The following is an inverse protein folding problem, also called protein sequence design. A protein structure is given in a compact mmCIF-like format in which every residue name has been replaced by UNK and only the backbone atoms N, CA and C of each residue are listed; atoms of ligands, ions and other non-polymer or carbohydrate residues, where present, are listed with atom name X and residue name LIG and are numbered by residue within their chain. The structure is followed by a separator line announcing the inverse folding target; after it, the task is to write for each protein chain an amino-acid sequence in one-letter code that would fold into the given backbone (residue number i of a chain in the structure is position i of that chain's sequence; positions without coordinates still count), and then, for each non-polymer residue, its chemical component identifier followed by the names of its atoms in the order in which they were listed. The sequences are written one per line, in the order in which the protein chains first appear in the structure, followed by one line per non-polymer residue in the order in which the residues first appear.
data_IF_322165747052
#
_entry.id   IF_322165747052
#
_cell.length_a   1.000
_cell.length_b   1.000
_cell.length_c   1.000
_cell.angle_alpha   90.00
_cell.angle_beta   90.00
_cell.angle_gamma   90.00
#
_symmetry.space_group_name_H-M   'P 1'
#
loop_
_entity.id
_entity.type
_entity.pdbx_description
1 polymer ?
#
# COMPACT_ATOMS: atom_id res chain seq x y z
N UNK A 1 -39.48 -16.80 25.60
CA UNK A 1 -39.48 -17.28 24.43
C UNK A 1 -37.90 -16.52 24.08
N UNK A 2 -36.79 -17.24 24.75
CA UNK A 2 -35.91 -16.95 24.51
C UNK A 2 -34.23 -17.33 24.59
N UNK A 3 -34.36 -16.33 22.90
CA UNK A 3 -33.01 -16.96 22.16
C UNK A 3 -31.92 -16.43 22.65
N UNK A 4 -31.28 -17.74 23.06
CA UNK A 4 -29.83 -17.73 23.63
C UNK A 4 -28.85 -17.01 22.24
N UNK A 5 -27.98 -15.85 22.67
CA UNK A 5 -26.77 -15.91 21.64
C UNK A 5 -25.96 -16.77 21.97
N UNK A 6 -25.42 -17.62 21.33
CA UNK A 6 -24.25 -18.19 21.26
C UNK A 6 -23.14 -17.61 20.66
N UNK A 7 -22.34 -17.43 22.24
CA UNK A 7 -21.38 -16.82 22.25
C UNK A 7 -20.02 -17.63 21.48
N UNK A 8 -19.39 -16.93 20.22
CA UNK A 8 -18.70 -17.79 20.24
C UNK A 8 -17.39 -18.25 21.18
N UNK A 9 -16.68 -19.38 21.53
CA UNK A 9 -15.55 -19.21 22.23
C UNK A 9 -14.09 -18.68 21.85
N UNK A 10 -13.62 -17.51 22.43
CA UNK A 10 -12.07 -17.10 21.95
C UNK A 10 -11.14 -18.90 21.95
N UNK A 11 -10.49 -18.32 21.15
CA UNK A 11 -9.28 -19.37 20.96
C UNK A 11 -8.69 -19.14 22.40
N UNK A 12 -9.13 -19.75 23.43
CA UNK A 12 -8.65 -19.91 24.68
C UNK A 12 -7.26 -21.17 24.13
N UNK A 13 -6.46 -20.72 24.48
CA UNK A 13 -5.08 -20.95 24.85
C UNK A 13 -4.92 -22.77 24.69
N UNK A 14 -4.82 -22.85 23.58
CA UNK A 14 -3.72 -24.53 23.66
C UNK A 14 -2.48 -24.21 24.17
N UNK A 15 -2.90 -24.73 25.60
CA UNK A 15 -1.64 -25.08 26.41
C UNK A 15 -0.97 -26.03 25.43
N UNK A 16 -0.05 -26.15 25.14
CA UNK A 16 1.35 -27.34 24.86
C UNK A 16 0.92 -28.11 26.02
N UNK A 17 0.84 -29.17 25.88
CA UNK A 17 1.10 -30.15 26.60
C UNK A 17 2.72 -30.07 27.42
N UNK A 18 2.68 -30.45 28.59
CA UNK A 18 4.03 -29.87 29.47
C UNK A 18 5.19 -30.73 29.09
N UNK A 19 6.34 -30.62 28.95
CA UNK A 19 7.52 -32.31 28.76
C UNK A 19 6.77 -33.10 29.20
N UNK A 20 6.81 -34.27 28.76
CA UNK A 20 6.75 -35.75 29.00
C UNK A 20 7.21 -35.97 30.57
N UNK A 21 6.43 -36.35 31.04
CA UNK A 21 7.17 -36.51 32.67
C UNK A 21 8.30 -37.51 32.68
N UNK A 22 9.28 -37.18 33.01
CA UNK A 22 10.91 -38.12 32.77
C UNK A 22 12.18 -37.49 32.05
N UNK A 23 11.88 -36.39 31.50
CA UNK A 23 13.29 -35.89 31.00
C UNK A 23 13.41 -34.87 32.14
N UNK A 24 15.00 -34.93 32.37
CA UNK A 24 14.95 -34.02 33.74
C UNK A 24 14.91 -32.88 32.86
N UNK A 25 14.65 -31.47 34.09
CA UNK A 25 15.08 -30.02 33.58
C UNK A 25 16.68 -30.23 32.95
N UNK A 26 16.66 -29.49 31.36
CA UNK A 26 17.88 -28.98 31.31
C UNK A 26 19.02 -28.51 32.23
N UNK A 27 20.34 -28.73 32.67
CA UNK A 27 20.66 -28.10 33.86
C UNK A 27 20.73 -26.37 33.71
N UNK A 28 20.79 -25.83 34.67
CA UNK A 28 20.77 -24.32 34.39
C UNK A 28 22.27 -23.75 33.96
N UNK A 29 21.96 -23.01 33.15
CA UNK A 29 22.90 -22.13 32.26
C UNK A 29 23.79 -21.51 33.56
N UNK A 30 25.42 -21.94 33.54
CA UNK A 30 26.45 -21.45 34.62
C UNK A 30 26.79 -20.08 33.73
N UNK A 31 27.11 -19.45 34.93
CA UNK A 31 28.24 -18.10 34.40
C UNK A 31 29.36 -18.37 33.40
N UNK A 32 30.09 -19.42 33.48
CA UNK A 32 31.01 -19.68 32.97
C UNK A 32 30.28 -19.98 31.29
N UNK A 33 29.52 -20.76 31.37
CA UNK A 33 28.30 -20.87 29.67
C UNK A 33 28.15 -19.46 28.99
N UNK A 34 27.60 -18.79 30.16
CA UNK A 34 27.36 -17.47 29.70
C UNK A 34 28.46 -16.45 29.31
N UNK A 35 29.50 -16.74 30.31
CA UNK A 35 30.68 -15.71 29.74
C UNK A 35 31.33 -16.15 28.54
N UNK A 36 31.62 -17.42 28.03
CA UNK A 36 32.28 -17.86 27.36
C UNK A 36 30.63 -17.84 25.90
N UNK A 37 29.96 -17.61 25.71
CA UNK A 37 28.57 -17.72 24.48
C UNK A 37 29.19 -15.96 24.30
N UNK A 38 28.82 -14.85 25.39
CA UNK A 38 28.65 -13.71 25.08
C UNK A 38 30.35 -13.27 24.39
N UNK A 39 31.36 -14.03 25.23
CA UNK A 39 32.95 -13.45 24.32
C UNK A 39 32.91 -14.55 22.91
N UNK A 40 32.31 -15.51 23.07
CA UNK A 40 32.40 -16.24 21.43
C UNK A 40 31.38 -14.85 20.26
N UNK A 41 30.41 -14.42 20.71
CA UNK A 41 29.29 -14.06 19.90
C UNK A 41 29.55 -12.13 19.93
N UNK A 42 30.74 -11.52 20.82
CA UNK A 42 31.18 -10.66 20.69
C UNK A 42 32.51 -10.70 19.33
N UNK A 43 33.34 -11.35 19.17
CA UNK A 43 34.10 -11.19 17.58
C UNK A 43 33.66 -11.06 16.48
N UNK A 44 34.28 -10.90 15.68
CA UNK A 44 34.54 -10.00 14.47
C UNK A 44 35.27 -11.08 13.42
N UNK A 45 34.42 -11.82 12.77
CA UNK A 45 32.94 -12.26 12.53
C UNK A 45 32.29 -12.85 13.98
N UNK A 46 31.26 -13.05 14.32
CA UNK A 46 30.33 -13.86 15.82
C UNK A 46 30.49 -15.00 15.24
N UNK A 47 31.05 -16.36 16.04
CA UNK A 47 31.10 -17.42 15.88
C UNK A 47 29.62 -17.94 15.67
N UNK A 48 29.81 -19.11 15.12
CA UNK A 48 28.52 -19.54 14.92
C UNK A 48 27.71 -20.58 16.03
N UNK A 49 26.40 -20.07 16.49
CA UNK A 49 25.60 -20.62 17.67
C UNK A 49 26.00 -22.33 17.69
N UNK A 50 25.83 -23.00 16.26
CA UNK A 50 25.81 -24.15 16.23
C UNK A 50 27.45 -24.81 16.53
N UNK A 51 28.83 -23.97 16.51
CA UNK A 51 29.81 -24.15 16.79
C UNK A 51 29.72 -24.33 18.27
N UNK A 52 29.18 -23.13 19.03
CA UNK A 52 28.94 -22.45 20.51
C UNK A 52 28.56 -24.08 21.22
N UNK A 53 27.44 -24.13 20.86
CA UNK A 53 26.32 -25.15 21.31
C UNK A 53 26.97 -26.52 21.40
N UNK A 54 27.84 -27.16 20.26
CA UNK A 54 29.03 -28.27 20.39
C UNK A 54 30.10 -27.95 21.43
N UNK A 55 30.81 -26.80 21.26
CA UNK A 55 32.13 -26.73 22.47
C UNK A 55 31.44 -26.46 23.74
N UNK A 56 30.04 -26.31 24.47
CA UNK A 56 29.16 -26.32 25.48
C UNK A 56 28.72 -27.48 25.43
N UNK A 57 28.81 -28.70 25.10
CA UNK A 57 28.15 -30.04 24.96
C UNK A 57 26.07 -29.38 25.10
N UNK A 58 25.68 -28.57 24.94
CA UNK A 58 24.44 -27.84 24.61
C UNK A 58 23.74 -28.47 23.77
N UNK A 59 22.40 -28.07 23.79
CA UNK A 59 21.30 -28.76 22.31
C UNK A 59 21.47 -26.84 21.78
N UNK A 60 21.47 -26.97 20.38
CA UNK A 60 21.82 -25.89 20.02
C UNK A 60 20.27 -25.20 19.50
N UNK A 61 19.10 -25.66 19.85
CA UNK A 61 18.52 -24.70 20.24
C UNK A 61 18.30 -23.82 21.38
N UNK A 62 18.61 -24.72 22.62
CA UNK A 62 18.66 -23.81 23.52
C UNK A 62 19.88 -23.30 23.79
N UNK A 63 21.09 -22.94 23.15
CA UNK A 63 21.87 -22.24 22.82
C UNK A 63 21.39 -20.56 22.40
N UNK A 64 20.21 -21.21 20.86
CA UNK A 64 20.48 -19.82 20.37
C UNK A 64 19.18 -19.40 21.00
N UNK A 65 18.40 -20.15 22.28
CA UNK A 65 17.00 -19.02 22.95
C UNK A 65 17.81 -18.48 23.89
N UNK A 66 18.92 -18.69 24.76
CA UNK A 66 19.81 -17.73 25.63
C UNK A 66 20.86 -16.92 24.64
N UNK A 67 21.47 -16.85 24.05
CA UNK A 67 21.70 -16.29 23.41
C UNK A 67 21.10 -14.79 22.43
N UNK A 68 19.73 -15.57 22.40
CA UNK A 68 18.65 -14.41 22.24
C UNK A 68 18.17 -13.52 23.22
N UNK A 69 18.07 -14.52 24.54
CA UNK A 69 17.67 -13.66 26.09
C UNK A 69 18.43 -12.63 26.18
N UNK A 70 20.10 -13.18 25.79
CA UNK A 70 21.26 -12.30 26.22
C UNK A 70 21.29 -11.14 25.20
N UNK A 71 20.83 -11.19 24.26
CA UNK A 71 20.85 -10.13 22.94
C UNK A 71 21.86 -9.90 22.50
N UNK A 72 22.54 -11.46 22.23
CA UNK A 72 23.73 -11.44 21.61
C UNK A 72 23.71 -12.17 20.12
N UNK A 73 22.35 -12.13 19.71
CA UNK A 73 21.93 -12.63 18.35
C UNK A 73 20.88 -10.88 17.74
N UNK A 74 21.68 -10.47 17.40
CA UNK A 74 20.97 -8.89 16.46
C UNK A 74 20.28 -9.55 15.53
N UNK A 75 18.80 -10.02 15.66
CA UNK A 75 17.87 -10.25 14.46
C UNK A 75 17.84 -8.76 14.21
N UNK A 76 18.67 -9.01 12.94
CA UNK A 76 18.54 -8.03 11.85
C UNK A 76 17.33 -8.03 11.19
N UNK A 77 16.18 -7.63 11.86
CA UNK A 77 14.81 -7.02 11.22
C UNK A 77 15.11 -5.13 10.51
N UNK A 78 15.85 -5.95 9.46
CA UNK A 78 15.92 -4.96 8.60
C UNK A 78 14.45 -4.62 8.10
N UNK A 79 13.77 -3.42 8.86
CA UNK A 79 12.51 -2.72 8.58
C UNK A 79 12.22 -3.05 6.99
N UNK A 80 11.02 -3.20 6.52
CA UNK A 80 10.51 -2.91 5.06
C UNK A 80 10.68 -1.48 4.81
N UNK A 81 11.72 -0.79 3.93
CA UNK A 81 11.04 0.59 3.49
C UNK A 81 9.94 0.74 2.52
N UNK A 82 9.59 1.64 2.32
CA UNK A 82 8.22 2.05 1.37
C UNK A 82 9.07 1.16 -0.40
N UNK A 83 10.42 1.87 -0.23
CA UNK A 83 11.27 1.54 -1.53
C UNK A 83 10.68 -0.03 -1.64
N UNK A 84 11.09 -1.20 -0.62
CA UNK A 84 11.47 -2.53 -0.51
C UNK A 84 9.66 -2.92 -0.55
N UNK A 85 8.95 -2.14 -0.25
CA UNK A 85 7.17 -2.66 -0.53
C UNK A 85 6.67 -2.06 -1.98
N UNK A 86 7.65 -1.00 -3.02
CA UNK A 86 7.50 -0.52 -4.12
C UNK A 86 7.64 -1.87 -5.13
N UNK A 87 9.34 -2.34 -4.47
CA UNK A 87 10.30 -3.36 -5.57
C UNK A 87 9.21 -4.37 -5.05
N UNK A 88 8.42 -4.72 -4.01
CA UNK A 88 7.39 -6.05 -4.08
C UNK A 88 6.43 -5.66 -4.80
N UNK A 89 5.55 -5.06 -4.76
CA UNK A 89 4.52 -4.64 -5.64
C UNK A 89 5.06 -4.94 -7.45
N UNK A 90 5.68 -4.25 -7.60
CA UNK A 90 6.59 -4.66 -8.74
C UNK A 90 6.46 -6.39 -9.07
N UNK A 91 7.31 -6.90 -8.49
CA UNK A 91 7.96 -7.99 -8.68
C UNK A 91 6.27 -9.06 -8.60
N UNK A 92 5.23 -8.38 -7.51
CA UNK A 92 4.28 -9.08 -7.52
C UNK A 92 3.21 -9.31 -9.03
N UNK A 93 3.45 -8.22 -9.79
CA UNK A 93 2.72 -7.38 -10.60
C UNK A 93 3.30 -8.67 -12.01
N UNK A 94 4.33 -8.63 -12.11
CA UNK A 94 5.13 -9.40 -13.05
C UNK A 94 4.11 -10.60 -14.13
N UNK A 95 4.43 -10.60 -15.32
CA UNK A 95 3.41 -11.39 -15.95
C UNK A 95 4.43 -12.41 -17.13
N UNK A 96 4.81 -13.87 -16.84
CA UNK A 96 4.55 -14.50 -16.42
C UNK A 96 4.50 -14.23 -14.89
N UNK A 97 3.71 -15.02 -13.96
CA UNK A 97 3.74 -14.53 -12.32
C UNK A 97 5.33 -15.19 -11.85
N UNK A 98 5.60 -14.46 -11.01
CA UNK A 98 7.26 -15.05 -10.72
C UNK A 98 6.65 -15.90 -8.93
N UNK A 99 7.40 -17.04 -8.90
CA UNK A 99 6.89 -17.76 -7.58
C UNK A 99 7.62 -17.34 -6.52
N UNK A 100 7.16 -17.68 -5.15
CA UNK A 100 7.27 -16.99 -3.93
C UNK A 100 9.12 -16.77 -3.93
N UNK A 101 9.99 -17.89 -4.17
CA UNK A 101 10.99 -18.06 -4.36
C UNK A 101 11.82 -17.12 -5.50
N UNK A 102 11.31 -17.15 -6.16
CA UNK A 102 12.31 -16.09 -7.35
C UNK A 102 12.17 -14.67 -6.54
N UNK A 103 11.08 -14.07 -5.71
CA UNK A 103 10.49 -12.58 -5.36
C UNK A 103 11.31 -12.65 -3.99
N UNK A 104 11.46 -13.81 -3.12
CA UNK A 104 12.52 -13.72 -2.21
C UNK A 104 13.79 -13.75 -2.15
N UNK A 105 14.31 -14.53 -3.53
CA UNK A 105 15.76 -14.09 -4.28
C UNK A 105 16.00 -12.51 -4.92
N UNK A 106 15.09 -12.06 -5.61
CA UNK A 106 15.18 -10.75 -6.18
C UNK A 106 14.93 -10.04 -4.98
N UNK A 107 14.63 -10.26 -3.64
CA UNK A 107 14.37 -9.33 -2.73
C UNK A 107 15.67 -9.32 -1.59
N UNK A 108 16.34 -10.32 -1.99
CA UNK A 108 17.39 -10.76 -0.68
C UNK A 108 17.10 -11.13 0.78
N UNK A 109 15.47 -12.09 0.29
CA UNK A 109 15.08 -11.97 2.46
C UNK A 109 14.10 -13.36 1.89
N UNK A 110 13.88 -13.59 3.06
CA UNK A 110 13.28 -15.46 3.11
C UNK A 110 11.41 -15.00 2.60
N UNK A 111 11.38 -16.31 2.33
CA UNK A 111 10.20 -16.76 1.26
C UNK A 111 8.88 -16.01 2.61
N UNK A 112 8.93 -17.06 3.59
CA UNK A 112 7.89 -16.73 4.21
C UNK A 112 7.93 -14.77 5.06
N UNK A 113 8.74 -13.99 5.28
CA UNK A 113 8.47 -12.82 5.17
C UNK A 113 8.07 -12.10 4.01
N UNK A 114 8.45 -12.40 3.08
CA UNK A 114 7.67 -11.82 1.61
C UNK A 114 6.29 -12.21 1.65
N UNK A 115 5.81 -13.05 1.84
CA UNK A 115 4.67 -14.44 2.07
C UNK A 115 3.58 -13.05 2.43
N UNK A 116 4.58 -13.08 4.07
CA UNK A 116 4.14 -12.39 5.02
C UNK A 116 3.48 -10.69 4.42
N UNK A 117 4.86 -10.11 3.87
CA UNK A 117 4.43 -8.86 3.63
C UNK A 117 3.75 -8.44 2.25
N UNK A 118 3.54 -9.51 0.90
CA UNK A 118 2.63 -9.94 0.21
C UNK A 118 0.79 -9.60 0.92
N UNK A 119 0.44 -10.34 1.68
CA UNK A 119 -0.41 -10.32 2.79
C UNK A 119 -0.82 -9.30 2.88
N UNK A 120 -0.15 -8.28 3.90
CA UNK A 120 0.24 -7.25 4.56
C UNK A 120 -0.52 -5.94 3.40
N UNK A 121 -0.05 -6.43 2.12
CA UNK A 121 -0.20 -5.13 1.05
C UNK A 121 -1.24 -5.65 -0.27
N UNK A 122 -2.20 -6.83 0.60
CA UNK A 122 -3.19 -7.59 -0.31
C UNK A 122 -2.97 -7.46 -1.91
N UNK A 123 -1.38 -8.44 -1.85
CA UNK A 123 -0.84 -8.49 -3.61
C UNK A 123 -1.10 -9.94 -3.76
N UNK A 124 -1.39 -10.85 -2.84
CA UNK A 124 -1.76 -12.03 -2.79
C UNK A 124 -2.90 -12.40 -4.05
N UNK A 125 -4.10 -11.61 -4.00
CA UNK A 125 -5.64 -11.75 -4.39
C UNK A 125 -5.09 -11.86 -5.90
N UNK A 126 -4.71 -10.33 -6.46
CA UNK A 126 -4.18 -9.48 -7.55
C UNK A 126 -3.20 -11.09 -8.46
N UNK A 127 -2.25 -11.75 -7.66
CA UNK A 127 -1.74 -12.49 -7.88
C UNK A 127 -1.82 -14.00 -8.99
N UNK A 128 -2.90 -14.23 -7.76
CA UNK A 128 -3.88 -15.75 -8.07
C UNK A 128 -3.97 -15.15 -9.37
N UNK A 129 -5.01 -14.02 -9.79
CA UNK A 129 -5.49 -13.90 -10.58
C UNK A 129 -4.37 -14.09 -11.64
N UNK A 130 -3.20 -13.68 -11.79
CA UNK A 130 -2.41 -13.39 -12.79
C UNK A 130 -2.15 -14.76 -12.91
N UNK A 131 -2.03 -15.79 -11.91
CA UNK A 131 -1.44 -17.27 -11.94
C UNK A 131 -2.87 -18.20 -12.88
N UNK A 132 -3.32 -18.32 -12.18
CA UNK A 132 -4.83 -18.77 -12.90
C UNK A 132 -5.01 -18.22 -14.61
N UNK A 133 -4.59 -16.77 -14.85
CA UNK A 133 -4.93 -16.24 -15.96
C UNK A 133 -3.45 -17.30 -16.64
N UNK A 134 -2.40 -17.26 -16.49
CA UNK A 134 -1.11 -17.90 -16.96
C UNK A 134 -1.59 -19.34 -17.28
N UNK A 135 -2.28 -20.23 -16.10
CA UNK A 135 -2.35 -21.46 -16.32
C UNK A 135 -3.29 -22.05 -17.52
N UNK A 136 -4.11 -21.16 -17.79
CA UNK A 136 -5.03 -21.18 -18.59
C UNK A 136 -4.64 -20.91 -19.78
N UNK A 137 -3.71 -20.06 -20.25
CA UNK A 137 -3.18 -19.99 -21.61
C UNK A 137 -2.28 -20.69 -21.69
N UNK A 138 -1.39 -21.24 -20.54
CA UNK A 138 -0.69 -22.71 -20.66
C UNK A 138 -0.99 -23.77 -21.50
N UNK A 139 -2.57 -23.97 -20.80
CA UNK A 139 -3.48 -24.94 -21.02
C UNK A 139 -4.14 -25.16 -22.55
N UNK A 140 -4.66 -23.83 -23.07
CA UNK A 140 -5.03 -23.48 -24.58
C UNK A 140 -3.62 -23.71 -25.13
N UNK A 141 -2.32 -23.62 -25.04
CA UNK A 141 -1.54 -23.52 -25.83
C UNK A 141 -1.11 -25.28 -25.91
N UNK A 142 -1.44 -25.78 -24.81
CA UNK A 142 -1.55 -27.11 -24.81
C UNK A 142 -2.45 -28.01 -25.59
N UNK A 143 -3.67 -27.88 -25.55
CA UNK A 143 -5.09 -28.38 -26.01
C UNK A 143 -4.63 -27.71 -27.71
N UNK A 144 -4.09 -26.91 -27.93
CA UNK A 144 -3.89 -25.97 -29.09
C UNK A 144 -3.02 -27.13 -30.06
N UNK A 145 -1.90 -27.63 -29.49
CA UNK A 145 -0.50 -28.62 -29.39
C UNK A 145 -1.08 -30.27 -30.10
N UNK A 146 -1.78 -30.55 -28.98
CA UNK A 146 -2.91 -31.71 -29.17
C UNK A 146 -3.31 -31.32 -30.48
N UNK A 147 -4.61 -30.73 -30.36
CA UNK A 147 -5.34 -30.54 -31.88
C UNK A 147 -4.26 -30.67 -33.05
N UNK A 148 -3.50 -30.20 -33.51
CA UNK A 148 -2.72 -30.25 -34.22
C UNK A 148 -1.74 -31.46 -34.66
N UNK A 149 -1.49 -32.02 -33.35
CA UNK A 149 -1.20 -33.42 -33.79
C UNK A 149 -1.99 -34.39 -34.15
N UNK A 150 -3.21 -34.26 -33.43
CA UNK A 150 -4.52 -35.23 -33.89
C UNK A 150 -4.69 -34.84 -35.47
N UNK A 151 -4.65 -33.47 -35.69
CA UNK A 151 -4.91 -33.16 -37.32
C UNK A 151 -3.68 -34.02 -38.16
N UNK A 152 -2.74 -33.67 -37.95
CA UNK A 152 -1.28 -34.32 -38.79
C UNK A 152 -1.64 -35.77 -38.37
N UNK A 153 -1.77 -36.14 -37.82
CA UNK A 153 -2.16 -38.08 -37.66
C UNK A 153 -3.48 -38.68 -38.33
N UNK A 154 -4.41 -37.63 -38.54
CA UNK A 154 -5.52 -37.55 -39.51
C UNK A 154 -5.34 -37.63 -41.22
N UNK A 155 -4.38 -36.71 -41.04
CA UNK A 155 -3.88 -36.51 -42.14
C UNK A 155 -2.62 -37.18 -43.06
N UNK A 156 -2.28 -37.70 -41.98
CA UNK A 156 -1.04 -38.83 -42.19
C UNK A 156 -1.65 -40.14 -43.37
N UNK A 157 -1.03 -40.28 -44.31
CA UNK A 157 -1.52 -41.20 -45.28
C UNK A 157 -1.49 -42.81 -44.39
N UNK A 158 -2.50 -43.34 -44.22
CA UNK A 158 -2.49 -44.44 -43.68
C UNK A 158 -1.69 -45.96 -44.90
N UNK A 159 -0.55 -45.29 -44.70
CA UNK A 159 0.24 -46.75 -44.98
C UNK A 159 0.18 -48.18 -44.63
N UNK A 160 -0.85 -48.80 -44.69
CA UNK A 160 -1.04 -50.27 -44.58
C UNK A 160 -0.09 -50.63 -44.89
N UNK A 161 0.86 -51.17 -43.47
CA UNK A 161 1.71 -51.62 -43.35
C UNK A 161 1.02 -52.69 -43.04
N UNK A 162 0.97 -54.09 -44.02
CA UNK A 162 1.08 -55.11 -43.79
C UNK A 162 1.46 -55.60 -42.88
N UNK A 163 0.48 -56.33 -41.68
CA UNK A 163 1.36 -56.91 -40.58
C UNK A 163 1.49 -58.40 -41.37
N UNK A 164 3.42 -58.24 -41.56
CA UNK A 164 3.71 -59.63 -41.89
C UNK A 164 2.94 -60.36 -40.58
N UNK A 165 2.96 -61.59 -40.92
CA UNK A 165 1.58 -62.14 -40.02
C UNK A 165 2.98 -62.60 -38.89
N UNK A 166 2.63 -62.10 -37.29
CA UNK A 166 3.35 -62.30 -36.41
C UNK A 166 3.39 -64.13 -36.33
N UNK A 167 4.73 -64.85 -36.43
CA UNK A 167 4.48 -66.04 -36.76
C UNK A 167 4.88 -66.28 -34.78
N UNK A 168 3.78 -67.27 -34.70
CA UNK A 168 3.70 -67.72 -32.93
C UNK A 168 5.30 -67.93 -32.53
N UNK A 169 5.55 -67.21 -31.62
CA UNK A 169 7.37 -67.66 -31.24
C UNK A 169 6.48 -69.05 -30.75
N UNK A 170 7.64 -70.09 -31.57
CA UNK A 170 7.65 -71.38 -31.49
C UNK A 170 8.27 -71.88 -30.07
N UNK A 171 7.80 -72.27 -29.30
CA UNK A 171 8.13 -72.84 -28.29
C UNK A 171 9.30 -73.83 -28.35
N UNK A 172 10.51 -73.62 -27.55
CA UNK A 172 11.99 -73.86 -27.64
C UNK A 172 11.53 -75.09 -27.81
N UNK A 173 11.59 -76.01 -29.48
CA UNK A 173 12.00 -77.22 -29.34
C UNK A 173 13.15 -77.79 -28.77
N UNK A 174 13.29 -78.60 -28.12
CA UNK A 174 14.33 -79.21 -27.33
C UNK A 174 15.05 -79.79 -28.62
N UNK A 175 16.50 -78.91 -28.92
CA UNK A 175 17.30 -79.77 -29.90
C UNK A 175 17.43 -81.01 -29.86
N UNK A 176 17.46 -81.69 -30.64
CA UNK A 176 17.57 -83.15 -30.79
C UNK A 176 19.52 -83.12 -31.00
N UNK A 177 19.67 -84.25 -29.77
CA UNK A 177 21.36 -84.46 -29.59
C UNK A 177 21.97 -84.42 -30.49
N UNK A 178 21.65 -84.77 -32.29
CA UNK A 178 22.09 -85.30 -33.38
C UNK A 178 22.33 -83.56 -33.93
N UNK A 179 21.78 -82.53 -33.99
CA UNK A 179 21.93 -81.13 -33.82
C UNK A 179 23.32 -80.86 -32.92
N UNK A 180 23.18 -81.24 -31.77
CA UNK A 180 23.88 -80.72 -30.94
C UNK A 180 25.50 -81.30 -31.24
N UNK A 181 25.33 -82.37 -31.54
CA UNK A 181 26.49 -83.40 -32.19
C UNK A 181 27.34 -82.85 -33.65
N UNK A 182 26.04 -82.28 -34.80
CA UNK A 182 26.36 -81.95 -36.02
C UNK A 182 27.33 -80.47 -35.90
N UNK A 183 26.97 -79.43 -34.52
CA UNK A 183 27.71 -78.55 -34.05
C UNK A 183 29.39 -79.32 -33.87
N UNK A 184 29.78 -80.27 -33.32
CA UNK A 184 30.85 -80.35 -32.73
C UNK A 184 31.59 -80.79 -34.26
N UNK A 185 31.48 -80.96 -35.23
CA UNK A 185 32.34 -81.34 -36.59
C UNK A 185 31.83 -80.06 -37.52
N UNK A 186 31.09 -78.67 -37.02
CA UNK A 186 31.34 -77.73 -37.85
C UNK A 186 33.04 -77.03 -37.51
N UNK A 187 33.17 -77.46 -39.27
CA UNK A 187 34.27 -76.75 -39.39
C UNK A 187 34.98 -75.87 -38.69
N UNK A 188 36.53 -75.96 -37.99
CA UNK A 188 37.01 -74.59 -37.20
C UNK A 188 37.10 -73.41 -37.98
N UNK A 189 37.38 -73.52 -39.08
CA UNK A 189 37.57 -72.49 -40.19
C UNK A 189 36.37 -71.78 -40.52
N UNK A 190 35.47 -72.44 -40.90
CA UNK A 190 33.64 -71.78 -40.67
C UNK A 190 33.08 -71.30 -39.74
N UNK A 191 33.98 -71.56 -38.47
CA UNK A 191 32.98 -71.08 -37.31
C UNK A 191 34.13 -69.58 -37.12
N UNK A 192 35.22 -69.40 -37.29
CA UNK A 192 36.32 -68.74 -37.35
C UNK A 192 35.71 -67.29 -38.45
N UNK A 193 35.17 -68.08 -39.32
CA UNK A 193 35.06 -66.64 -40.46
C UNK A 193 33.59 -66.03 -40.28
N UNK A 194 32.61 -67.01 -39.43
CA UNK A 194 31.70 -66.37 -39.04
C UNK A 194 31.41 -65.51 -37.70
N UNK A 195 32.48 -65.73 -36.80
CA UNK A 195 33.07 -65.12 -35.87
C UNK A 195 33.78 -63.60 -36.73
N UNK A 196 34.24 -63.43 -37.29
CA UNK A 196 34.75 -62.43 -37.73
C UNK A 196 33.98 -61.79 -38.55
N UNK A 197 33.02 -62.01 -39.92
CA UNK A 197 31.68 -61.53 -40.26
C UNK A 197 31.19 -61.04 -39.43
N UNK A 198 30.89 -61.53 -37.76
CA UNK A 198 29.94 -61.02 -36.93
C UNK A 198 30.80 -59.44 -35.74
N UNK A 199 31.96 -59.58 -36.29
CA UNK A 199 33.15 -58.45 -35.47
C UNK A 199 32.74 -57.36 -36.37
N UNK A 200 33.52 -58.11 -37.71
CA UNK A 200 32.34 -56.90 -38.59
C UNK A 200 31.53 -55.88 -38.79
N UNK A 201 30.28 -57.00 -38.73
CA UNK A 201 29.20 -56.37 -38.44
C UNK A 201 28.87 -55.52 -37.33
N UNK A 202 29.34 -56.00 -36.02
CA UNK A 202 29.27 -55.26 -34.92
C UNK A 202 30.31 -53.51 -34.80
N UNK A 203 31.08 -53.55 -35.41
CA UNK A 203 31.87 -52.52 -35.65
C UNK A 203 31.60 -51.97 -36.62
N UNK A 204 30.47 -52.08 -37.52
CA UNK A 204 29.64 -51.32 -38.46
C UNK A 204 28.58 -50.73 -37.66
N UNK A 205 27.94 -51.58 -37.05
CA UNK A 205 26.95 -50.74 -35.97
C UNK A 205 27.11 -50.16 -35.25
N UNK A 206 28.45 -50.31 -34.42
CA UNK A 206 28.98 -49.68 -33.65
C UNK A 206 28.98 -47.97 -34.41
N UNK A 207 29.58 -47.87 -35.72
CA UNK A 207 30.26 -46.69 -36.09
C UNK A 207 28.70 -45.99 -36.52
N UNK A 208 27.44 -46.48 -37.07
CA UNK A 208 26.53 -46.27 -37.51
C UNK A 208 25.49 -45.48 -35.87
N UNK A 209 25.39 -46.76 -35.26
CA UNK A 209 25.41 -45.61 -34.20
C UNK A 209 26.07 -44.19 -33.37
N UNK A 210 27.14 -44.15 -33.74
CA UNK A 210 28.22 -42.92 -33.28
C UNK A 210 28.09 -41.57 -34.23
N UNK A 211 27.42 -42.10 -35.23
CA UNK A 211 27.38 -41.40 -36.67
C UNK A 211 25.77 -40.44 -36.09
N UNK A 212 24.96 -41.12 -36.15
CA UNK A 212 23.54 -40.99 -35.48
C UNK A 212 23.47 -40.61 -34.28
N UNK A 213 24.00 -40.70 -33.11
CA UNK A 213 24.63 -39.60 -31.87
C UNK A 213 25.14 -38.22 -32.61
N UNK A 214 25.84 -38.35 -33.24
CA UNK A 214 26.78 -36.88 -33.06
C UNK A 214 26.09 -36.33 -34.41
N UNK A 215 24.62 -36.82 -35.25
CA UNK A 215 23.90 -35.96 -35.81
C UNK A 215 23.10 -35.43 -34.93
N UNK A 216 22.39 -36.04 -34.05
CA UNK A 216 21.63 -35.86 -33.35
C UNK A 216 22.16 -34.71 -31.86
N UNK A 217 23.77 -34.62 -32.08
CA UNK A 217 24.30 -33.41 -30.71
C UNK A 217 24.11 -32.31 -31.70
N UNK A 218 24.34 -32.50 -32.67
CA UNK A 218 24.47 -31.01 -33.75
C UNK A 218 22.94 -30.61 -33.79
N UNK A 219 22.17 -31.20 -34.29
CA UNK A 219 20.76 -31.05 -34.29
C UNK A 219 20.07 -30.71 -32.81
N UNK A 220 20.41 -30.80 -31.92
CA UNK A 220 20.32 -30.33 -30.59
C UNK A 220 21.26 -29.13 -29.87
N UNK A 221 22.47 -28.80 -30.73
CA UNK A 221 23.10 -27.27 -31.12
C UNK A 221 22.34 -26.69 -32.06
N UNK A 222 22.08 -26.97 -32.72
CA UNK A 222 21.50 -25.66 -33.93
C UNK A 222 20.36 -25.22 -33.05
N UNK A 223 19.26 -26.21 -32.21
CA UNK A 223 18.03 -26.02 -32.07
C UNK A 223 18.56 -24.75 -30.62
N UNK A 224 19.53 -25.23 -29.53
CA UNK A 224 19.89 -24.29 -28.98
C UNK A 224 20.52 -22.93 -29.13
N UNK A 225 20.94 -22.78 -30.52
CA UNK A 225 21.09 -21.92 -30.85
C UNK A 225 19.78 -20.77 -30.93
N UNK A 226 19.00 -21.59 -32.29
CA UNK A 226 17.66 -20.36 -32.39
C UNK A 226 17.12 -20.65 -31.12
N UNK A 227 17.06 -21.34 -30.44
CA UNK A 227 16.33 -21.09 -28.75
C UNK A 227 16.87 -19.87 -28.08
N UNK A 228 18.30 -19.36 -27.96
CA UNK A 228 18.60 -18.23 -27.62
C UNK A 228 18.41 -17.23 -28.37
N UNK A 229 18.24 -17.00 -29.99
CA UNK A 229 18.24 -16.06 -30.95
C UNK A 229 16.61 -15.84 -29.97
N UNK A 230 15.99 -16.48 -29.89
CA UNK A 230 13.88 -15.99 -29.88
C UNK A 230 14.33 -15.47 -28.60
N UNK A 231 15.07 -16.22 -27.80
CA UNK A 231 15.25 -15.53 -26.56
C UNK A 231 15.63 -13.98 -25.79
N UNK A 232 16.55 -13.90 -27.14
CA UNK A 232 17.12 -12.73 -27.29
C UNK A 232 16.40 -11.50 -27.76
N UNK A 233 15.40 -11.80 -29.00
CA UNK A 233 14.80 -11.24 -29.56
C UNK A 233 13.53 -10.81 -28.67
N UNK A 234 13.03 -11.47 -28.06
CA UNK A 234 11.88 -11.37 -27.16
C UNK A 234 12.28 -10.27 -26.29
N UNK A 235 13.75 -10.21 -25.41
CA UNK A 235 14.16 -9.31 -24.13
C UNK A 235 14.35 -8.24 -24.81
N UNK A 236 14.77 -8.20 -26.58
CA UNK A 236 14.56 -7.26 -26.82
C UNK A 236 13.08 -6.10 -27.11
N UNK A 237 12.43 -6.78 -27.59
CA UNK A 237 10.70 -6.66 -27.80
C UNK A 237 10.66 -6.08 -26.04
N UNK A 238 10.54 -6.82 -24.96
CA UNK A 238 9.92 -6.11 -24.02
C UNK A 238 10.96 -5.00 -23.73
N UNK A 239 12.34 -4.86 -23.78
CA UNK A 239 12.55 -3.84 -23.61
C UNK A 239 12.27 -2.49 -24.13
N UNK A 240 12.09 -2.65 -25.39
CA UNK A 240 11.32 -1.56 -26.64
C UNK A 240 9.37 -1.20 -25.84
N UNK A 241 8.80 -2.55 -25.19
CA UNK A 241 7.75 -2.32 -24.97
C UNK A 241 8.04 -1.18 -23.51
N UNK A 242 9.13 -2.02 -22.56
CA UNK A 242 9.22 -1.27 -21.07
C UNK A 242 9.99 0.63 -21.83
N UNK A 243 10.58 0.78 -22.36
CA UNK A 243 10.67 1.95 -23.14
C UNK A 243 9.73 2.91 -23.79
N UNK A 244 8.92 2.14 -24.66
CA UNK A 244 7.73 2.95 -24.91
C UNK A 244 6.62 3.48 -23.84
N UNK A 245 6.84 2.38 -22.44
CA UNK A 245 5.56 2.49 -21.46
C UNK A 245 6.18 4.15 -20.65
N UNK A 246 7.77 3.74 -20.54
CA UNK A 246 7.94 5.17 -19.87
C UNK A 246 8.01 6.71 -20.53
N UNK A 247 8.63 6.25 -21.59
CA UNK A 247 8.19 7.73 -22.30
C UNK A 247 7.02 8.45 -22.15
N UNK A 248 5.54 7.67 -22.73
CA UNK A 248 4.20 7.71 -22.63
C UNK A 248 3.91 8.47 -20.65
N UNK A 249 4.93 7.33 -19.73
CA UNK A 249 4.95 8.11 -18.53
C UNK A 249 5.43 9.21 -18.14
N UNK A 250 6.44 9.61 -18.80
CA UNK A 250 7.11 10.74 -18.65
C UNK A 250 6.16 11.97 -19.87
N UNK A 251 5.50 11.96 -20.94
CA UNK A 251 4.44 12.38 -21.39
C UNK A 251 3.04 13.34 -20.53
N UNK A 252 2.95 12.04 -19.68
CA UNK A 252 2.07 12.28 -18.93
C UNK A 252 2.08 13.09 -17.75
N UNK A 253 2.99 13.23 -17.11
CA UNK A 253 3.56 13.65 -16.35
C UNK A 253 3.80 14.87 -16.40
N UNK A 254 4.64 15.08 -17.57
CA UNK A 254 4.79 16.73 -18.37
C UNK A 254 3.20 17.41 -18.45
N UNK A 255 2.57 16.85 -19.30
CA UNK A 255 1.06 17.39 -19.34
C UNK A 255 0.35 17.88 -17.73
N UNK A 256 0.71 16.21 -16.97
CA UNK A 256 0.35 17.06 -15.58
C UNK A 256 0.52 18.41 -15.09
N UNK A 257 1.70 18.54 -15.04
CA UNK A 257 2.53 19.96 -14.68
C UNK A 257 2.22 20.87 -15.48
N UNK A 258 1.83 20.77 -16.72
CA UNK A 258 1.42 21.71 -17.50
C UNK A 258 0.11 22.48 -16.73
N UNK A 259 -0.71 21.49 -17.06
CA UNK A 259 -2.32 21.20 -16.44
C UNK A 259 -2.11 22.56 -14.81
N UNK A 260 -0.92 21.76 -14.04
CA UNK A 260 -1.28 22.21 -12.58
C UNK A 260 -0.71 23.73 -12.55
N UNK A 261 -0.13 24.02 -13.58
CA UNK A 261 0.52 25.53 -13.84
C UNK A 261 -0.74 25.96 -14.18
N UNK A 262 -1.04 25.80 -15.58
CA UNK A 262 -2.06 26.32 -15.98
C UNK A 262 -3.57 27.22 -14.94
N UNK A 263 -3.76 25.81 -13.81
CA UNK A 263 -4.95 25.96 -13.07
C UNK A 263 -4.36 26.81 -11.55
N UNK A 264 -2.88 27.27 -11.31
CA UNK A 264 -2.51 27.91 -10.51
C UNK A 264 -2.07 29.64 -11.37
N UNK A 265 -2.20 29.52 -12.41
CA UNK A 265 -2.12 30.85 -12.90
C UNK A 265 -3.54 31.37 -13.24
N UNK A 266 -4.46 30.44 -13.66
CA UNK A 266 -6.11 30.53 -13.51
C UNK A 266 -6.72 31.37 -11.87
N UNK A 267 -5.93 30.51 -10.88
CA UNK A 267 -6.27 31.20 -9.15
C UNK A 267 -5.13 32.14 -9.38
N UNK A 268 -4.47 32.93 -10.05
CA UNK A 268 -3.85 34.12 -9.27
C UNK A 268 -4.43 35.21 -10.18
N UNK A 269 -4.86 34.73 -11.50
CA UNK A 269 -5.63 35.53 -12.37
C UNK A 269 -7.14 36.14 -11.34
N UNK A 270 -7.89 35.05 -11.05
CA UNK A 270 -8.89 35.15 -10.20
C UNK A 270 -8.83 36.04 -8.61
N UNK A 271 -7.75 35.42 -8.15
CA UNK A 271 -6.86 36.48 -7.15
C UNK A 271 -7.15 38.13 -7.19
N UNK A 272 -6.34 38.44 -8.09
CA UNK A 272 -6.05 39.32 -8.90
C UNK A 272 -6.73 40.36 -9.18
N UNK A 273 -8.16 39.34 -10.15
CA UNK A 273 -9.25 40.14 -10.38
C UNK A 273 -10.38 40.71 -8.87
N UNK A 274 -10.35 39.60 -7.93
CA UNK A 274 -11.05 39.99 -7.30
C UNK A 274 -10.45 40.92 -6.10
N UNK A 275 -8.67 41.21 -6.28
CA UNK A 275 -8.24 42.43 -5.92
C UNK A 275 -8.60 43.36 -6.24
N UNK A 276 -8.76 43.94 -7.66
CA UNK A 276 -9.43 45.37 -8.53
C UNK A 276 -10.79 45.46 -7.64
N UNK A 277 -11.58 44.28 -7.92
CA UNK A 277 -12.85 44.28 -7.90
C UNK A 277 -13.07 45.31 -6.03
N UNK A 278 -12.12 44.40 -5.27
CA UNK A 278 -12.50 45.08 -3.41
C UNK A 278 -11.95 46.01 -3.53
N UNK A 279 -10.83 46.90 -4.56
CA UNK A 279 -9.97 48.26 -4.71
C UNK A 279 -11.12 48.99 -5.34
N UNK A 280 -11.50 48.79 -6.19
CA UNK A 280 -13.32 49.41 -7.01
C UNK A 280 -14.28 49.89 -6.00
N UNK A 281 -14.90 48.56 -5.20
CA UNK A 281 -15.48 48.68 -4.18
C UNK A 281 -15.16 50.01 -3.01
N UNK A 282 -13.90 49.62 -2.51
CA UNK A 282 -13.41 50.72 -1.64
C UNK A 282 -13.63 51.88 -1.85
N UNK A 283 -12.90 52.39 -3.21
CA UNK A 283 -13.08 53.51 -3.93
C UNK A 283 -14.74 54.19 -4.25
N UNK A 284 -15.44 53.35 -5.17
CA UNK A 284 -16.85 53.72 -4.60
C UNK A 284 -17.65 54.16 -3.15
N UNK A 285 -17.07 53.60 -2.16
CA UNK A 285 -17.23 53.62 -1.10
C UNK A 285 -17.30 54.92 -0.11
N UNK A 286 -15.66 55.49 -0.45
CA UNK A 286 -14.63 56.40 -0.16
C UNK A 286 -15.79 57.85 -0.92
N UNK A 287 -16.13 57.77 -2.40
CA UNK A 287 -16.45 58.86 -3.36
C UNK A 287 -17.85 59.09 -2.45
N UNK A 288 -18.46 58.34 -2.32
CA UNK A 288 -20.05 58.21 -1.65
C UNK A 288 -19.94 58.68 -0.46
N UNK A 289 -18.61 58.60 0.43
CA UNK A 289 -18.90 59.04 1.55
C UNK A 289 -18.48 60.68 1.13
N UNK A 290 -17.48 61.04 0.87
CA UNK A 290 -17.05 62.30 0.51
C UNK A 290 -18.44 63.17 -0.21
N UNK A 291 -19.38 62.19 -0.89
CA UNK A 291 -20.61 63.08 -1.29
C UNK A 291 -21.40 63.44 -0.20
N UNK A 292 -21.61 62.53 0.44
CA UNK A 292 -22.62 62.87 1.81
C UNK A 292 -22.12 63.99 2.40
N UNK A 293 -21.01 63.50 2.54
CA UNK A 293 -20.20 64.49 3.58
C UNK A 293 -20.14 66.38 3.04
N UNK A 294 -20.24 66.34 1.51
CA UNK A 294 -20.72 67.47 0.75
C UNK A 294 -21.91 67.77 1.04
N UNK A 295 -23.15 66.88 0.47
CA UNK A 295 -24.41 67.03 0.91
C UNK A 295 -24.31 67.67 2.37
N UNK A 296 -24.06 67.27 3.13
CA UNK A 296 -24.61 67.80 4.85
C UNK A 296 -23.55 69.42 5.03
N UNK A 297 -22.16 69.53 4.54
CA UNK A 297 -21.77 70.70 4.40
C UNK A 297 -22.66 71.87 3.75
N UNK A 298 -23.49 71.54 2.56
CA UNK A 298 -24.63 72.13 2.15
C UNK A 298 -25.72 72.58 2.56
N UNK A 299 -26.14 71.91 3.67
CA UNK A 299 -27.37 71.73 4.46
C UNK A 299 -27.34 72.55 5.30
N UNK A 300 -25.80 71.97 6.37
CA UNK A 300 -25.60 72.95 7.55
C UNK A 300 -25.34 74.34 7.03
N UNK A 301 -24.41 74.77 5.92
CA UNK A 301 -24.46 76.38 5.41
C UNK A 301 -25.90 77.08 4.96
N UNK A 302 -27.02 76.57 4.91
CA UNK A 302 -28.54 76.50 4.71
C UNK A 302 -28.89 77.05 6.09
N UNK A 303 -29.04 76.30 7.01
CA UNK A 303 -29.42 76.11 8.10
C UNK A 303 -28.85 77.33 8.91
N UNK A 304 -27.58 77.53 8.62
CA UNK A 304 -26.73 78.48 9.11
C UNK A 304 -26.74 80.20 8.65
N UNK A 305 -27.56 79.96 7.69
CA UNK A 305 -27.75 80.95 6.46
C UNK A 305 -29.61 81.62 7.45
N UNK A 306 -30.17 80.46 7.54
CA UNK A 306 -31.73 80.45 7.85
C UNK A 306 -31.53 81.22 9.27
N UNK A 307 -30.56 80.84 10.28
CA UNK A 307 -30.42 81.04 11.68
C UNK A 307 -30.17 82.20 11.47
N UNK A 308 -29.34 83.33 10.69
CA UNK A 308 -28.64 84.50 10.01
C UNK A 308 -30.09 85.26 10.19
N UNK A 309 -30.61 85.10 9.29
CA UNK A 309 -31.58 85.86 8.84
C UNK A 309 -32.55 85.94 9.81
N UNK A 310 -32.70 84.92 10.58
CA UNK A 310 -33.50 84.71 11.79
C UNK A 310 -33.26 85.78 12.69
N UNK A 311 -32.09 85.69 13.39
CA UNK A 311 -31.58 86.68 13.92
C UNK A 311 -31.37 87.91 13.03
N UNK A 312 -31.58 88.67 12.36
CA UNK A 312 -31.18 89.61 11.69
C UNK A 312 -32.92 90.49 11.73
N UNK A 313 -34.02 89.39 11.91
CA UNK A 313 -35.27 89.47 11.63
C UNK A 313 -35.51 90.14 13.40
N UNK A 314 -34.69 89.19 13.86
CA UNK A 314 -35.28 89.77 15.34
C UNK A 314 -34.64 90.63 16.12
N UNK A 315 -33.46 90.98 15.21
CA UNK A 315 -32.44 92.42 15.38
C UNK A 315 -33.26 93.82 15.43
N UNK A 316 -34.56 93.66 14.44
CA UNK A 316 -34.89 94.33 14.51
C UNK A 316 -36.35 94.86 14.96
N UNK A 317 -36.67 93.62 15.98
CA UNK A 317 -37.65 93.81 17.31
C UNK A 317 -36.80 93.81 18.00
N UNK A 318 -36.16 94.63 19.15
CA UNK A 318 -36.05 94.59 20.14
C UNK A 318 -36.54 96.20 20.65
N UNK A 319 -36.94 96.18 21.75
CA UNK A 319 -36.92 97.35 22.83
C UNK A 319 -35.72 97.66 23.44
N UNK A 320 -35.05 98.51 23.33
CA UNK A 320 -34.27 99.35 24.64
C UNK A 320 -34.31 98.52 25.91
N UNK A 321 -33.15 97.87 26.32
CA UNK A 321 -33.35 97.54 27.98
C UNK A 321 -32.26 97.93 28.58
N UNK A 322 -32.37 98.14 29.37
CA UNK A 322 -31.05 98.64 30.69
C UNK A 322 -30.26 97.67 31.15
N UNK A 323 -29.00 98.03 31.41
CA UNK A 323 -28.30 96.78 31.86
C UNK A 323 -28.15 96.61 33.53
N UNK A 324 -28.61 95.36 34.33
CA UNK A 324 -27.77 95.13 35.31
C UNK A 324 -27.00 94.26 35.35
N UNK A 325 -26.42 94.30 36.11
CA UNK A 325 -24.82 92.98 36.30
C UNK A 325 -25.06 92.16 37.48
N UNK A 326 -24.43 90.88 37.49
CA UNK A 326 -24.49 90.12 38.55
C UNK A 326 -23.35 89.39 38.62
N UNK A 327 -22.11 89.53 39.99
CA UNK A 327 -21.35 88.65 40.61
C UNK A 327 -20.84 87.77 40.25
N UNK A 328 -19.90 87.77 40.65
CA UNK A 328 -18.92 87.04 40.17
C UNK A 328 -19.11 85.26 41.35
N UNK A 329 -19.25 84.10 40.69
CA UNK A 329 -19.54 83.15 40.92
C UNK A 329 -18.02 81.69 41.39
N UNK A 330 -18.03 81.70 42.05
CA UNK A 330 -16.64 80.84 43.37
C UNK A 330 -16.69 79.73 42.59
N UNK A 331 -15.44 78.81 42.05
CA UNK A 331 -15.27 77.83 42.27
C UNK A 331 -14.90 77.09 43.26
N UNK A 332 -15.57 75.66 43.03
CA UNK A 332 -15.28 74.57 43.96
C UNK A 332 -14.26 73.64 43.45
N UNK A 333 -13.44 73.71 44.65
CA UNK A 333 -12.42 72.64 44.56
C UNK A 333 -12.68 70.93 44.16
N UNK A 334 -11.94 70.40 44.36
CA UNK A 334 -11.80 69.17 43.95
C UNK A 334 -12.23 67.73 45.09
N UNK A 335 -13.14 67.34 45.22
CA UNK A 335 -13.63 66.12 46.40
C UNK A 335 -12.88 64.76 45.95
N UNK A 336 -12.18 63.75 46.23
CA UNK A 336 -11.39 62.73 46.53
C UNK A 336 -12.47 61.07 46.25
N UNK A 337 -11.82 60.38 45.33
CA UNK A 337 -12.78 59.04 45.09
C UNK A 337 -12.78 58.63 46.71
N UNK A 338 -14.19 57.62 46.46
CA UNK A 338 -14.51 56.77 47.36
C UNK A 338 -14.52 55.45 46.87
N UNK A 339 -14.72 54.24 47.49
CA UNK A 339 -14.37 52.68 46.72
C UNK A 339 -15.53 52.01 46.78
N UNK A 340 -15.75 51.37 45.23
CA UNK A 340 -17.25 51.12 45.43
C UNK A 340 -17.05 49.36 46.17
N UNK A 341 -17.59 49.40 47.81
CA UNK A 341 -17.73 48.44 47.79
C UNK A 341 -19.31 47.84 47.49
N UNK A 342 -18.70 46.25 47.21
CA UNK A 342 -20.31 45.42 47.13
C UNK A 342 -21.27 45.46 48.30
N UNK A 343 -22.53 45.38 47.58
CA UNK A 343 -23.61 44.62 48.10
C UNK A 343 -24.83 44.94 47.86
N UNK A 344 -25.85 44.61 47.07
CA UNK A 344 -27.57 45.05 46.92
C UNK A 344 -27.55 43.63 46.10
N UNK A 345 -28.65 43.17 47.46
CA UNK A 345 -30.21 42.17 46.87
C UNK A 345 -29.81 40.82 46.40
N UNK A 346 -30.05 39.99 47.21
CA UNK A 346 -31.04 39.18 46.73
C UNK A 346 -32.50 39.47 45.98
N UNK A 347 -32.67 38.86 45.04
CA UNK A 347 -33.72 39.14 44.35
C UNK A 347 -34.14 37.96 43.33
N UNK A 348 -34.55 37.28 43.74
CA UNK A 348 -35.68 36.37 43.48
C UNK A 348 -36.04 36.44 41.87
N UNK A 349 -36.18 36.26 40.64
CA UNK A 349 -37.13 36.23 39.46
C UNK A 349 -35.88 35.54 38.33
N UNK A 350 -36.11 34.47 38.05
CA UNK A 350 -36.43 34.12 36.41
C UNK A 350 -35.86 34.75 35.19
N UNK A 351 -35.44 33.84 34.07
CA UNK A 351 -35.07 34.41 33.07
C UNK A 351 -33.75 35.10 33.35
N UNK A 352 -32.55 34.25 33.26
CA UNK A 352 -31.13 34.41 32.40
C UNK A 352 -31.89 34.46 31.03
N UNK A 353 -31.32 35.53 30.53
CA UNK A 353 -31.84 35.88 29.03
C UNK A 353 -31.03 34.50 27.79
N UNK A 354 -31.48 34.15 26.74
CA UNK A 354 -31.02 33.10 26.01
C UNK A 354 -29.43 34.01 25.50
N UNK A 355 -29.55 34.74 25.67
CA UNK A 355 -28.07 35.58 25.38
C UNK A 355 -26.63 35.20 26.49
N UNK A 356 -27.00 35.70 27.76
CA UNK A 356 -26.74 34.77 28.85
C UNK A 356 -26.09 33.56 29.02
N UNK A 357 -27.04 32.47 28.43
CA UNK A 357 -26.95 31.37 28.28
C UNK A 357 -26.16 31.15 27.01
N UNK A 358 -25.81 31.54 26.17
CA UNK A 358 -25.72 31.17 24.92
C UNK A 358 -24.12 32.05 24.80
N UNK A 359 -23.42 32.87 25.93
CA UNK A 359 -22.32 33.44 26.37
C UNK A 359 -21.78 32.73 27.50
N UNK A 360 -22.25 32.36 28.15
CA UNK A 360 -21.82 31.11 29.13
C UNK A 360 -21.69 30.15 28.71
N UNK A 361 -22.24 29.31 27.57
CA UNK A 361 -21.96 28.18 26.39
C UNK A 361 -20.77 28.60 26.13
N UNK A 362 -20.45 29.85 25.43
CA UNK A 362 -19.54 29.95 24.39
C UNK A 362 -18.21 29.62 25.36
N UNK A 363 -18.40 30.52 26.66
CA UNK A 363 -16.96 30.55 27.72
C UNK A 363 -16.78 29.42 27.69
N UNK A 364 -17.87 28.75 28.54
CA UNK A 364 -17.48 27.29 28.61
C UNK A 364 -17.00 26.50 27.52
N UNK A 365 -17.00 26.87 26.52
CA UNK A 365 -16.48 25.85 25.58
C UNK A 365 -14.94 26.34 24.99
N UNK A 366 -14.73 27.65 24.67
CA UNK A 366 -13.44 28.45 24.89
C UNK A 366 -12.49 27.80 26.02
N UNK A 367 -12.83 27.64 27.01
CA UNK A 367 -12.60 27.46 27.92
C UNK A 367 -11.95 25.88 28.13
N UNK A 368 -12.78 25.05 27.68
CA UNK A 368 -12.50 24.13 27.42
C UNK A 368 -11.46 23.25 26.04
N UNK A 369 -11.52 24.19 25.25
CA UNK A 369 -10.50 24.43 23.88
C UNK A 369 -9.16 24.53 24.06
N UNK A 370 -9.25 26.01 25.34
CA UNK A 370 -7.77 26.32 25.94
C UNK A 370 -6.95 24.98 27.02
N UNK A 371 -8.36 24.55 27.74
CA UNK A 371 -7.81 23.62 28.31
C UNK A 371 -7.12 21.93 27.33
N UNK A 372 -7.97 21.46 26.55
CA UNK A 372 -7.57 20.59 25.58
C UNK A 372 -6.13 21.12 24.92
N UNK A 373 -5.97 22.40 24.93
CA UNK A 373 -4.39 22.89 23.86
C UNK A 373 -3.59 22.95 25.08
N UNK A 374 -3.57 23.24 26.09
CA UNK A 374 -2.74 22.82 27.30
C UNK A 374 -2.57 21.61 27.61
N UNK A 375 -3.09 20.79 27.50
CA UNK A 375 -2.83 19.24 27.97
C UNK A 375 -2.15 18.40 27.25
N UNK A 376 -1.78 19.16 25.30
CA UNK A 376 -1.50 18.15 24.17
C UNK A 376 -1.89 17.39 24.03
N UNK A 377 -3.17 17.18 24.46
CA UNK A 377 -4.19 16.25 24.05
C UNK A 377 -4.89 16.48 22.88
N UNK A 378 -4.24 16.32 21.74
CA UNK A 378 -4.99 16.46 20.58
C UNK A 378 -5.32 15.47 20.46
N UNK A 379 -6.80 14.72 20.30
CA UNK A 379 -7.36 13.79 19.88
C UNK A 379 -7.10 13.63 18.11
N UNK A 380 -6.27 12.89 17.43
CA UNK A 380 -6.08 12.81 15.88
C UNK A 380 -7.31 12.89 15.40
N UNK A 381 -6.68 13.64 14.27
CA UNK A 381 -8.20 14.05 13.42
C UNK A 381 -8.32 12.87 12.74
N UNK A 382 -9.58 12.36 13.05
CA UNK A 382 -9.90 10.62 12.67
C UNK A 382 -9.68 10.70 11.18
N UNK A 383 -9.03 10.01 10.06
CA UNK A 383 -8.88 9.73 8.74
C UNK A 383 -10.49 9.71 8.20
N UNK A 384 -10.51 10.52 7.11
CA UNK A 384 -11.92 9.60 6.55
C UNK A 384 -12.26 8.33 6.83
N UNK A 385 -11.46 7.41 6.77
CA UNK A 385 -11.39 5.99 6.40
C UNK A 385 -11.87 5.20 8.01
N UNK A 386 -11.43 6.18 9.06
CA UNK A 386 -11.53 5.43 10.36
C UNK A 386 -12.55 6.36 10.65
N UNK A 387 -13.20 7.21 10.59
CA UNK A 387 -14.64 7.72 10.68
C UNK A 387 -15.51 6.78 10.05
N UNK A 388 -15.40 5.99 8.45
CA UNK A 388 -16.08 4.41 8.57
C UNK A 388 -15.84 4.07 8.83
N UNK A 389 -15.10 3.83 9.97
CA UNK A 389 -14.96 2.27 10.33
C UNK A 389 -15.92 2.59 11.59
N UNK A 390 -15.51 3.44 12.59
CA UNK A 390 -16.33 4.16 13.31
C UNK A 390 -17.74 4.21 13.24
N UNK A 391 -18.24 4.21 12.08
CA UNK A 391 -19.77 4.27 11.40
C UNK A 391 -20.19 2.46 11.17
N UNK A 392 -19.04 1.80 11.78
CA UNK A 392 -19.33 0.37 11.26
C UNK A 392 -18.83 -0.51 10.12
N UNK A 393 -18.42 0.14 9.00
CA UNK A 393 -18.25 -0.25 8.00
C UNK A 393 -16.81 -1.00 7.68
N UNK A 394 -16.67 -2.09 6.90
CA UNK A 394 -15.26 -3.28 6.66
C UNK A 394 -14.88 -1.60 5.75
N UNK A 395 -14.20 -1.28 5.84
CA UNK A 395 -13.23 -0.01 4.93
C UNK A 395 -12.01 -0.57 4.29
N UNK A 396 -11.85 -1.15 2.66
CA UNK A 396 -10.76 -1.93 2.35
C UNK A 396 -10.22 -0.48 1.35
N UNK A 397 -8.74 -0.69 1.55
CA UNK A 397 -8.38 -0.02 0.20
C UNK A 397 -8.43 -0.33 -1.30
N UNK A 398 -8.65 1.14 -2.08
CA UNK A 398 -9.02 0.29 -3.61
C UNK A 398 -8.69 1.57 -4.37
N UNK A 399 -7.73 1.56 -5.15
CA UNK A 399 -7.08 2.73 -5.46
C UNK A 399 -7.01 4.26 -4.95
N UNK A 400 -7.74 5.06 -5.51
CA UNK A 400 -7.21 6.27 -5.36
C UNK A 400 -8.56 6.39 -3.56
N UNK A 401 -9.12 5.58 -3.73
CA UNK A 401 -10.38 5.73 -2.62
C UNK A 401 -10.47 4.22 -2.09
N UNK A 402 -11.53 3.93 -1.54
CA UNK A 402 -12.09 2.95 -0.64
C UNK A 402 -13.53 2.21 -0.98
N UNK A 403 -13.29 0.73 -0.30
CA UNK A 403 -14.35 0.17 -0.82
C UNK A 403 -14.89 -0.35 0.87
N UNK A 404 -16.47 -0.26 0.69
CA UNK A 404 -17.20 -0.46 2.19
C UNK A 404 -17.75 -1.72 1.38
N UNK A 405 -17.40 -2.30 2.99
CA UNK A 405 -18.33 -3.68 2.85
C UNK A 405 -18.47 -5.01 2.08
N UNK A 406 -17.24 -4.58 0.78
CA UNK A 406 -17.00 -5.45 -0.62
C UNK A 406 -17.86 -4.89 -1.34
N UNK A 407 -18.67 -4.04 -1.59
CA UNK A 407 -20.04 -3.99 -2.23
C UNK A 407 -20.19 -2.40 -2.67
N UNK A 408 -19.48 -1.04 -2.08
CA UNK A 408 -19.81 0.23 -2.48
C UNK A 408 -18.08 1.01 -2.60
N UNK A 409 -18.05 1.27 -3.80
CA UNK A 409 -16.52 1.57 -4.05
C UNK A 409 -16.93 3.55 -3.93
N UNK A 410 -16.14 3.92 -3.15
CA UNK A 410 -15.90 5.37 -2.90
C UNK A 410 -14.46 5.85 -4.01
N UNK A 411 -14.69 6.57 -4.80
CA UNK A 411 -13.62 6.55 -6.19
C UNK A 411 -12.10 7.64 -5.19
N UNK A 412 -12.59 8.57 -4.58
CA UNK A 412 -11.41 9.65 -3.96
C UNK A 412 -12.05 10.11 -2.65
N UNK A 413 -11.00 11.06 -1.81
CA UNK A 413 -11.73 12.01 -0.95
C UNK A 413 -12.85 12.58 -0.41
N UNK A 414 -13.30 13.10 -2.03
CA UNK A 414 -14.52 14.05 -2.14
C UNK A 414 -15.74 12.73 -2.09
N UNK A 415 -15.64 11.68 -2.88
CA UNK A 415 -16.60 11.08 -2.38
C UNK A 415 -16.75 10.13 -1.19
N UNK A 416 -15.34 9.85 0.01
CA UNK A 416 -16.22 9.39 0.97
C UNK A 416 -16.18 10.60 2.14
N UNK A 417 -16.04 12.05 1.74
CA UNK A 417 -16.36 13.02 2.69
C UNK A 417 -17.68 13.21 1.91
N UNK A 418 -18.09 13.12 1.14
CA UNK A 418 -20.29 12.89 0.68
C UNK A 418 -21.06 11.80 1.38
N UNK A 419 -20.12 11.00 1.27
CA UNK A 419 -20.80 9.86 1.79
C UNK A 419 -20.62 9.76 3.04
N UNK A 420 -19.79 10.13 3.72
CA UNK A 420 -20.01 10.55 5.12
C UNK A 420 -21.13 11.26 5.96
N UNK A 421 -21.23 12.72 5.34
CA UNK A 421 -21.91 13.42 5.02
C UNK A 421 -23.49 13.64 5.22
N UNK A 422 -23.66 12.63 4.07
CA UNK A 422 -25.13 12.02 3.56
C UNK A 422 -25.68 11.31 4.89
N UNK A 423 -24.46 10.70 5.60
CA UNK A 423 -24.99 9.67 6.95
C UNK A 423 -24.57 10.05 8.14
N UNK A 424 -23.87 11.13 8.35
CA UNK A 424 -23.55 12.02 9.42
C UNK A 424 -25.15 12.96 9.45
N UNK A 425 -25.81 13.34 8.46
CA UNK A 425 -26.24 14.65 8.52
C UNK A 425 -27.83 13.67 9.17
N UNK A 426 -28.13 14.06 10.55
CA UNK A 426 -29.64 13.49 11.35
C UNK A 426 -30.93 13.97 9.93
N UNK A 427 -31.51 12.76 10.05
CA UNK A 427 -32.80 12.70 9.12
C UNK A 427 -33.59 13.61 9.93
N UNK A 428 -33.56 14.80 9.30
CA UNK A 428 -34.67 15.60 10.11
C UNK A 428 -36.42 14.79 9.58
N UNK A 429 -36.63 13.97 10.68
CA UNK A 429 -37.72 13.23 10.84
C UNK A 429 -39.03 13.25 12.45
#
# INVERSE_FOLDING_TARGET
MDHLHAHHPSKAAKRRPGPPAGIPPAPPWTDAEIAYLTAERSKTPPTSIPAIAEKLGRKTPATYNRARMLGLIVQQHRRYTDEDRAKLAELAAVYPPMTDGQIAAAMDRGVESMRWLMAELGLIAGRTVLHERWTAERQAVRDAAREAERLARAAAPRIRVERVPRVPASRPVREPRSARAARLHADPTARLAAREMARQLATEARALITVEAMARIETNRALRVIALEALAAYDADRKAADAHARAEALRLRHEAVLAKKAEADRKRAEAEAARLARAAKRKMREDARAEAARQKAIHRAELAAEARALALARAKRAPIVVTVAPAPAIAPAPRPAAPASTYASHGMRKMASREQSLALSAAAADAVAAFIAARGVTRPALTLADRLRHLGYEVLAHGNGVMLDRKTVLADEAAIAAFLDARETPRAA
#
